data_IF_294514869542
#
_entry.id   IF_294514869542
#
_cell.length_a   1.000
_cell.length_b   1.000
_cell.length_c   1.000
_cell.angle_alpha   90.00
_cell.angle_beta   90.00
_cell.angle_gamma   90.00
#
_symmetry.space_group_name_H-M   'P 1'
#
loop_
_entity.id
_entity.type
_entity.pdbx_description
1 polymer ?
#
# COMPACT_ATOMS: atom_id res chain seq x y z
N UNK A 1 -12.40 -25.42 36.65
CA UNK A 1 -12.35 -25.26 35.53
C UNK A 1 -11.70 -24.02 34.98
N UNK A 2 -10.92 -23.45 35.11
CA UNK A 2 -10.39 -21.72 34.32
C UNK A 2 -11.02 -21.51 32.85
N UNK A 3 -11.55 -20.76 32.94
CA UNK A 3 -11.68 -20.34 31.26
C UNK A 3 -10.54 -19.69 31.01
N UNK A 4 -9.67 -20.42 30.22
CA UNK A 4 -8.90 -19.45 29.61
C UNK A 4 -9.62 -18.94 28.10
N UNK A 5 -9.04 -17.79 28.61
CA UNK A 5 -9.54 -16.65 28.08
C UNK A 5 -8.65 -16.69 26.83
N UNK A 6 -9.93 -16.59 25.80
CA UNK A 6 -9.16 -16.69 24.07
C UNK A 6 -9.02 -15.31 23.95
N UNK A 7 -7.96 -14.95 24.08
CA UNK A 7 -7.71 -13.26 24.07
C UNK A 7 -6.95 -12.98 22.88
N UNK A 8 -6.43 -14.17 22.32
CA UNK A 8 -5.46 -14.17 20.80
C UNK A 8 -6.18 -14.48 19.51
N UNK A 9 -7.68 -15.58 19.97
CA UNK A 9 -8.01 -16.00 18.64
C UNK A 9 -8.92 -14.73 17.62
N UNK A 10 -8.80 -14.96 16.18
CA UNK A 10 -9.34 -14.01 15.06
C UNK A 10 -10.61 -14.26 14.95
N UNK A 11 -11.54 -13.47 15.33
CA UNK A 11 -12.96 -13.37 15.19
C UNK A 11 -13.05 -12.79 13.93
N UNK A 12 -13.64 -14.06 13.19
CA UNK A 12 -13.63 -13.62 11.33
C UNK A 12 -14.09 -12.53 11.08
N UNK A 13 -15.46 -12.58 12.43
CA UNK A 13 -16.30 -11.42 11.94
C UNK A 13 -15.99 -9.87 11.82
N UNK A 14 -14.64 -9.71 12.75
CA UNK A 14 -14.27 -8.30 13.21
C UNK A 14 -12.40 -8.39 12.28
N UNK A 15 -12.45 -9.57 11.33
CA UNK A 15 -10.76 -9.36 10.51
C UNK A 15 -11.40 -9.34 8.93
N UNK A 16 -10.30 -8.41 8.11
CA UNK A 16 -10.18 -8.14 6.95
C UNK A 16 -9.07 -8.55 6.53
N UNK A 17 -8.93 -8.52 5.09
CA UNK A 17 -7.47 -9.11 4.26
C UNK A 17 -7.68 -8.09 3.42
N UNK A 18 -6.66 -7.09 3.83
CA UNK A 18 -6.20 -5.83 2.32
C UNK A 18 -5.38 -6.43 2.08
N UNK A 19 -5.47 -6.66 0.22
CA UNK A 19 -4.36 -6.93 -0.74
C UNK A 19 -4.01 -5.58 -0.98
N UNK A 20 -2.59 -5.08 -0.82
CA UNK A 20 -2.34 -3.54 -1.50
C UNK A 20 -1.46 -3.92 -2.39
N UNK A 21 -2.27 -3.06 -3.62
CA UNK A 21 -0.88 -2.56 -4.54
C UNK A 21 -1.04 -3.75 -5.40
N UNK A 22 -2.14 -4.85 -5.51
CA UNK A 22 -2.07 -5.85 -5.98
C UNK A 22 -2.26 -5.55 -7.75
N UNK A 23 -1.62 -5.20 -8.10
CA UNK A 23 -1.58 -4.76 -9.98
C UNK A 23 -0.12 -5.15 -11.29
N UNK A 24 -0.17 -5.23 -12.48
CA UNK A 24 0.32 -5.74 -13.18
C UNK A 24 1.69 -4.87 -13.71
N UNK A 25 1.24 -3.76 -12.87
CA UNK A 25 2.34 -3.17 -13.07
C UNK A 25 3.68 -3.49 -12.27
N UNK A 26 4.07 -4.12 -11.13
CA UNK A 26 4.78 -4.59 -10.66
C UNK A 26 5.59 -5.44 -10.92
N UNK A 27 5.12 -6.31 -12.33
CA UNK A 27 5.36 -7.44 -12.73
C UNK A 27 6.77 -7.32 -13.56
N UNK A 28 6.87 -6.26 -14.59
CA UNK A 28 7.48 -6.16 -15.61
C UNK A 28 9.15 -5.21 -15.25
N UNK A 29 9.83 -6.19 -15.28
CA UNK A 29 11.21 -5.93 -15.07
C UNK A 29 11.80 -5.06 -16.53
N UNK A 30 11.28 -5.45 -17.86
CA UNK A 30 11.86 -4.75 -19.06
C UNK A 30 11.11 -3.24 -18.59
N UNK A 31 10.24 -2.68 -18.24
CA UNK A 31 9.83 -1.56 -18.45
C UNK A 31 10.56 -0.44 -17.45
N UNK A 32 11.29 -1.42 -16.19
CA UNK A 32 11.99 -0.67 -15.27
C UNK A 32 11.58 0.13 -14.57
N UNK A 33 10.34 0.12 -14.11
CA UNK A 33 9.67 1.04 -13.32
C UNK A 33 9.57 0.65 -11.91
N UNK A 34 9.35 -0.01 -11.49
CA UNK A 34 9.36 -0.63 -9.97
C UNK A 34 9.20 -2.02 -9.72
N UNK A 35 9.74 -2.72 -10.75
CA UNK A 35 10.06 -5.04 -10.45
C UNK A 35 10.64 -4.27 -9.23
N UNK A 36 9.12 -5.48 -8.39
CA UNK A 36 9.48 -6.16 -7.23
C UNK A 36 10.46 -7.80 -7.41
N UNK A 37 11.02 -7.84 -6.91
CA UNK A 37 11.85 -9.10 -7.09
C UNK A 37 10.85 -10.31 -6.20
N UNK A 38 10.57 -11.65 -6.66
CA UNK A 38 9.78 -12.53 -6.59
C UNK A 38 8.45 -12.38 -6.40
N UNK A 39 7.70 -11.07 -7.27
CA UNK A 39 6.40 -11.06 -7.11
C UNK A 39 5.40 -11.84 -7.34
N UNK A 40 5.91 -12.77 -8.18
CA UNK A 40 5.27 -14.01 -8.12
C UNK A 40 4.63 -15.16 -6.85
N UNK A 41 5.91 -15.36 -6.09
CA UNK A 41 5.67 -16.05 -5.11
C UNK A 41 5.05 -15.04 -3.93
N UNK A 42 4.58 -14.27 -3.67
CA UNK A 42 3.86 -13.06 -3.20
C UNK A 42 2.21 -13.22 -3.33
N UNK A 43 2.32 -12.78 -4.62
CA UNK A 43 0.61 -13.30 -5.55
C UNK A 43 0.09 -14.66 -5.32
N UNK A 44 0.83 -15.78 -5.36
CA UNK A 44 0.75 -16.78 -5.33
C UNK A 44 0.55 -17.03 -3.95
N UNK A 45 1.05 -16.74 -2.73
CA UNK A 45 0.91 -16.37 -1.18
C UNK A 45 -0.26 -15.61 -0.94
N UNK A 46 -0.20 -14.69 -1.37
CA UNK A 46 -1.50 -13.72 -1.44
C UNK A 46 -3.27 -14.72 -1.79
N UNK A 47 -2.85 -14.89 -2.78
CA UNK A 47 -3.57 -15.92 -3.54
C UNK A 47 -4.09 -17.25 -1.57
N UNK A 48 -3.24 -17.51 -1.55
CA UNK A 48 -3.69 -18.40 -1.09
C UNK A 48 -4.01 -17.97 0.57
N UNK A 49 -3.83 -17.04 1.17
CA UNK A 49 -4.07 -16.35 2.05
C UNK A 49 -5.81 -15.89 1.87
N UNK A 50 -6.01 -15.37 0.85
CA UNK A 50 -7.34 -15.04 0.50
C UNK A 50 -8.50 -15.87 0.67
N UNK A 51 -7.57 -17.04 -0.32
CA UNK A 51 -9.03 -18.33 -0.29
C UNK A 51 -8.69 -19.43 1.45
N UNK A 52 -8.15 -19.39 2.05
CA UNK A 52 -7.87 -19.78 3.00
C UNK A 52 -9.02 -18.77 4.12
N UNK A 53 -8.69 -17.61 4.22
CA UNK A 53 -9.73 -16.27 4.53
C UNK A 53 -11.45 -16.48 4.55
N UNK A 54 -11.32 -16.87 3.32
CA UNK A 54 -12.93 -16.94 2.67
C UNK A 54 -13.07 -17.96 3.76
N UNK A 55 -13.01 -19.27 3.51
CA UNK A 55 -12.81 -20.31 4.37
C UNK A 55 -13.95 -20.13 5.69
N UNK A 56 -13.30 -18.98 6.38
CA UNK A 56 -13.72 -18.37 7.64
C UNK A 56 -14.62 -16.98 7.41
N UNK A 57 -15.29 -17.37 6.46
CA UNK A 57 -16.36 -16.12 5.84
C UNK A 57 -15.08 -14.35 6.18
N UNK A 58 -14.03 -13.77 6.28
CA UNK A 58 -13.07 -13.17 6.68
C UNK A 58 -13.79 -12.19 5.05
N UNK A 59 -13.58 -10.77 5.22
CA UNK A 59 -13.80 -9.87 4.04
C UNK A 59 -12.65 -9.23 3.40
N UNK A 60 -12.66 -9.64 1.99
CA UNK A 60 -11.29 -9.59 1.80
C UNK A 60 -11.38 -8.41 0.53
N UNK A 61 -10.99 -7.32 1.33
CA UNK A 61 -10.68 -5.91 0.56
C UNK A 61 -9.17 -5.92 -0.50
N UNK A 62 -9.57 -5.44 -1.86
CA UNK A 62 -8.46 -4.87 -3.00
C UNK A 62 -8.24 -3.21 -2.53
N UNK A 63 -7.35 -2.98 -2.00
CA UNK A 63 -6.73 -1.58 -2.30
C UNK A 63 -5.29 -1.38 -2.90
N UNK A 64 -5.85 -0.44 -4.02
CA UNK A 64 -4.99 -0.21 -5.49
C UNK A 64 -4.74 1.20 -5.62
N UNK A 65 -3.50 1.37 -6.68
CA UNK A 65 -2.82 2.20 -6.85
C UNK A 65 -3.79 2.94 -8.11
N UNK A 66 -4.49 4.27 -8.29
CA UNK A 66 -5.48 4.44 -9.41
C UNK A 66 -4.99 5.85 -9.98
N UNK A 67 -3.20 5.89 -10.05
CA UNK A 67 -2.93 7.59 -10.40
C UNK A 67 -3.53 8.08 -11.44
N UNK A 68 -3.79 9.19 -11.92
CA UNK A 68 -3.94 10.28 -12.62
C UNK A 68 -2.90 10.47 -13.50
N UNK A 69 -2.14 10.72 -14.55
CA UNK A 69 -1.24 10.67 -15.44
C UNK A 69 -0.29 11.92 -14.96
N UNK A 70 -1.12 12.90 -14.75
CA UNK A 70 -0.48 14.35 -13.96
C UNK A 70 -0.14 14.41 -12.85
N UNK A 71 0.09 12.89 -11.95
CA UNK A 71 -0.11 12.81 -10.88
C UNK A 71 1.40 13.93 -10.02
N UNK A 72 1.57 14.57 -8.79
CA UNK A 72 2.16 15.75 -8.01
C UNK A 72 3.78 14.60 -8.15
N UNK A 73 3.86 13.31 -8.03
CA UNK A 73 5.46 12.50 -7.55
C UNK A 73 5.52 11.64 -8.72
N UNK A 74 5.10 11.84 -10.17
CA UNK A 74 5.35 11.92 -11.16
C UNK A 74 6.76 12.39 -11.80
N UNK A 75 8.15 11.59 -12.07
CA UNK A 75 9.30 12.96 -11.93
C UNK A 75 8.63 13.10 -13.86
N UNK A 76 8.52 12.68 -14.45
CA UNK A 76 7.94 13.17 -16.07
C UNK A 76 7.01 14.37 -15.96
N UNK A 77 6.58 15.01 -14.41
CA UNK A 77 5.85 16.31 -14.86
C UNK A 77 7.31 17.14 -14.78
N UNK A 78 8.57 17.22 -14.18
CA UNK A 78 9.51 18.37 -14.26
C UNK A 78 10.47 18.25 -15.24
N UNK A 79 10.97 19.27 -15.08
CA UNK A 79 12.36 20.21 -15.88
C UNK A 79 13.77 19.22 -15.20
N UNK A 80 14.01 18.24 -16.33
CA UNK A 80 15.37 17.46 -15.46
C UNK A 80 15.10 16.89 -14.40
N UNK A 81 14.25 16.66 -13.80
CA UNK A 81 14.08 15.25 -13.07
C UNK A 81 13.99 14.05 -13.73
N UNK A 82 14.13 12.76 -12.84
CA UNK A 82 14.33 11.50 -13.52
C UNK A 82 13.86 10.19 -12.50
N UNK A 83 13.23 9.41 -12.75
CA UNK A 83 12.52 8.15 -11.23
C UNK A 83 13.45 8.46 -10.24
N UNK A 84 12.90 8.20 -9.11
CA UNK A 84 14.12 8.31 -7.89
C UNK A 84 14.88 9.52 -6.96
N UNK A 85 14.37 10.48 -8.19
CA UNK A 85 15.21 11.72 -7.60
C UNK A 85 14.35 12.51 -6.49
N UNK A 86 14.78 13.11 -5.62
CA UNK A 86 14.33 13.40 -4.52
C UNK A 86 13.73 14.92 -5.15
N UNK A 87 12.47 15.44 -4.28
CA UNK A 87 12.07 17.16 -4.69
C UNK A 87 11.85 17.71 -3.44
N UNK A 88 11.81 18.13 -3.40
CA UNK A 88 11.91 19.04 -1.76
C UNK A 88 11.48 20.31 -1.19
N UNK A 89 11.09 20.86 -0.09
CA UNK A 89 10.44 22.16 -0.24
C UNK A 89 11.92 23.25 0.03
N UNK A 90 12.68 22.65 0.30
CA UNK A 90 14.13 23.83 0.30
C UNK A 90 14.49 23.50 -1.85
N UNK A 91 14.56 23.07 -1.98
CA UNK A 91 14.38 23.45 -3.58
C UNK A 91 13.32 24.12 -4.49
N UNK A 92 12.55 24.28 -4.43
CA UNK A 92 10.95 24.24 -4.98
C UNK A 92 10.64 25.78 -4.57
N UNK A 93 10.68 25.75 -3.07
CA UNK A 93 10.46 27.71 -2.30
C UNK A 93 10.74 28.66 -3.51
N UNK A 94 11.90 28.79 -4.35
CA UNK A 94 12.29 29.46 -4.39
C UNK A 94 11.93 29.84 -5.86
N UNK A 95 11.34 28.48 -6.59
CA UNK A 95 10.83 28.53 -8.50
C UNK A 95 9.92 29.69 -8.34
N UNK A 96 9.51 29.79 -9.45
CA UNK A 96 8.59 31.03 -10.12
C UNK A 96 7.94 30.19 -11.18
N UNK A 97 6.86 30.82 -12.12
CA UNK A 97 6.47 29.87 -13.11
C UNK A 97 7.12 30.68 -14.28
N UNK A 98 7.93 31.11 -14.22
CA UNK A 98 8.95 31.72 -15.44
C UNK A 98 10.18 30.56 -15.11
N UNK A 99 10.52 30.16 -14.56
CA UNK A 99 11.51 29.13 -14.48
C UNK A 99 11.15 27.25 -15.22
N UNK A 100 9.86 27.33 -15.75
CA UNK A 100 9.40 26.39 -16.48
C UNK A 100 9.73 24.84 -15.73
N UNK A 101 9.93 24.78 -14.68
CA UNK A 101 10.61 23.61 -13.86
C UNK A 101 9.08 22.43 -14.08
N UNK A 102 7.78 22.75 -14.01
CA UNK A 102 6.56 22.00 -14.01
C UNK A 102 6.40 21.94 -15.28
N UNK A 103 6.56 20.88 -16.10
CA UNK A 103 5.71 20.40 -17.21
C UNK A 103 3.71 20.69 -17.60
N UNK A 104 3.63 21.37 -18.38
CA UNK A 104 2.41 21.40 -19.01
C UNK A 104 1.44 20.52 -19.21
N UNK A 105 1.94 19.08 -19.20
CA UNK A 105 1.19 17.96 -18.28
C UNK A 105 0.75 17.97 -17.14
N UNK A 106 1.87 18.38 -16.68
CA UNK A 106 1.23 18.31 -14.79
C UNK A 106 -0.30 18.94 -14.19
N UNK A 107 -0.59 18.48 -13.66
CA UNK A 107 -2.52 18.74 -13.08
C UNK A 107 -2.40 19.44 -12.07
N UNK A 108 -1.57 19.90 -11.28
CA UNK A 108 -1.03 21.15 -10.14
C UNK A 108 -0.70 22.22 -10.51
N UNK A 109 -0.11 23.47 -9.86
CA UNK A 109 0.16 24.20 -10.11
C UNK A 109 1.33 24.40 -9.06
N UNK A 110 2.49 25.01 -9.53
CA UNK A 110 3.54 25.75 -8.44
C UNK A 110 3.57 25.56 -6.86
N UNK A 111 2.20 26.45 -6.65
CA UNK A 111 1.91 26.93 -5.66
C UNK A 111 1.27 25.59 -4.75
N UNK A 112 0.49 24.74 -4.87
CA UNK A 112 0.05 23.54 -4.65
C UNK A 112 1.05 22.63 -4.36
N UNK A 113 2.26 22.64 -4.93
CA UNK A 113 3.43 21.64 -5.02
C UNK A 113 4.57 22.69 -3.67
N UNK A 114 4.51 23.87 -3.74
CA UNK A 114 5.00 24.31 -2.64
C UNK A 114 4.32 23.89 -1.41
N UNK A 115 3.12 24.15 -1.12
CA UNK A 115 1.92 24.12 -0.27
C UNK A 115 2.19 22.19 0.30
N UNK A 116 1.97 21.41 -0.83
CA UNK A 116 2.51 19.55 -0.13
C UNK A 116 3.63 19.48 0.00
N UNK A 117 4.73 20.28 -0.60
CA UNK A 117 6.39 19.47 0.04
C UNK A 117 6.33 20.76 1.34
N UNK A 118 6.05 21.44 1.28
CA UNK A 118 5.87 22.25 3.14
C UNK A 118 5.60 21.16 4.42
N UNK A 119 4.69 20.74 3.69
CA UNK A 119 4.12 19.74 4.97
C UNK A 119 5.01 18.28 5.21
N UNK A 120 5.25 17.97 3.96
CA UNK A 120 5.69 16.62 3.79
C UNK A 120 7.43 17.35 3.90
N UNK A 121 7.81 18.04 3.68
CA UNK A 121 9.31 18.37 3.39
C UNK A 121 10.24 17.68 2.43
N UNK A 122 9.99 16.45 1.99
CA UNK A 122 10.33 15.86 0.46
C UNK A 122 9.79 14.53 0.14
N UNK A 123 9.87 14.19 -1.18
CA UNK A 123 9.39 13.28 -1.52
C UNK A 123 10.44 12.61 -2.58
N UNK A 124 10.18 11.32 -2.85
CA UNK A 124 10.87 10.57 -4.22
C UNK A 124 10.30 10.76 -4.79
N UNK A 125 10.56 11.10 -6.36
CA UNK A 125 10.00 11.05 -7.98
C UNK A 125 9.78 9.62 -7.89
N UNK A 126 8.28 9.15 -8.81
CA UNK A 126 8.39 8.27 -9.31
C UNK A 126 7.95 8.02 -10.69
N UNK A 127 9.11 6.82 -11.59
CA UNK A 127 8.06 6.50 -13.19
C UNK A 127 6.41 6.88 -13.42
N UNK A 128 5.97 7.09 -14.31
CA UNK A 128 4.43 6.94 -14.37
C UNK A 128 3.97 5.75 -14.03
N UNK A 129 3.41 5.16 -13.25
CA UNK A 129 2.72 3.91 -12.58
C UNK A 129 0.85 4.08 -12.71
N UNK A 130 0.85 3.03 -12.68
CA UNK A 130 -0.38 2.31 -12.08
C UNK A 130 -1.36 3.55 -12.51
N UNK A 131 -1.23 4.24 -13.95
CA UNK A 131 -2.54 4.91 -14.65
C UNK A 131 -3.75 4.61 -14.85
N UNK A 132 -4.62 5.37 -13.88
CA UNK A 132 -6.01 4.62 -14.92
C UNK A 132 -6.39 4.58 -15.68
N UNK A 133 -7.34 3.93 -16.32
CA UNK A 133 -7.59 3.05 -17.14
C UNK A 133 -6.61 2.38 -18.22
N UNK A 134 -5.76 2.12 -17.69
CA UNK A 134 -4.41 1.18 -18.19
C UNK A 134 -4.26 -0.19 -18.20
N UNK A 135 -3.78 -1.07 -18.59
CA UNK A 135 -3.73 -2.31 -18.59
C UNK A 135 -3.25 -2.85 -16.93
N UNK A 136 -1.78 -1.35 -17.12
CA UNK A 136 -1.02 -1.68 -15.77
C UNK A 136 -1.76 -1.18 -14.44
N UNK A 137 -2.73 -1.00 -14.63
CA UNK A 137 -4.13 -0.71 -13.20
C UNK A 137 -4.56 -2.21 -12.87
N UNK A 138 -4.65 -3.16 -14.02
CA UNK A 138 -5.12 -4.31 -13.73
C UNK A 138 -4.80 -5.23 -12.80
N UNK A 139 -5.65 -6.35 -12.56
CA UNK A 139 -5.21 -7.00 -11.10
C UNK A 139 -4.09 -8.16 -11.63
N UNK A 140 -3.22 -8.72 -10.76
CA UNK A 140 -2.03 -9.92 -11.19
C UNK A 140 -2.59 -10.92 -10.92
N UNK A 141 -2.20 -12.02 -11.91
CA UNK A 141 -2.63 -13.70 -11.60
C UNK A 141 -1.98 -13.51 -10.83
N UNK A 142 -2.39 -14.62 -9.93
CA UNK A 142 -3.65 -15.39 -10.10
C UNK A 142 -4.57 -14.83 -9.55
N UNK A 143 -4.82 -13.67 -8.92
CA UNK A 143 -5.90 -12.79 -8.35
C UNK A 143 -6.75 -12.56 -9.25
N UNK A 144 -8.36 -12.61 -9.30
CA UNK A 144 -9.26 -12.29 -9.75
C UNK A 144 -10.13 -11.21 -9.35
N UNK A 145 -10.88 -10.36 -10.34
CA UNK A 145 -11.74 -9.37 -9.30
C UNK A 145 -12.69 -10.01 -8.39
N UNK A 146 -13.13 -11.29 -8.69
CA UNK A 146 -14.15 -12.09 -7.97
C UNK A 146 -13.66 -12.31 -6.58
N UNK A 147 -12.40 -12.02 -6.38
CA UNK A 147 -11.90 -12.46 -4.98
C UNK A 147 -11.72 -11.55 -3.94
N UNK A 148 -12.12 -10.60 -4.67
CA UNK A 148 -12.39 -9.36 -3.58
C UNK A 148 -13.85 -9.02 -3.36
N UNK A 149 -14.42 -8.56 -1.78
CA UNK A 149 -15.84 -8.18 -1.75
C UNK A 149 -16.10 -6.82 -2.04
N UNK A 150 -14.92 -5.76 -1.71
CA UNK A 150 -14.61 -4.51 -2.25
C UNK A 150 -13.10 -4.29 -2.68
N UNK A 151 -13.40 -3.04 -3.63
CA UNK A 151 -12.48 -2.36 -4.12
C UNK A 151 -11.99 -0.64 -3.87
N UNK A 152 -10.83 -0.51 -3.48
CA UNK A 152 -10.63 0.72 -2.60
C UNK A 152 -9.68 1.29 -3.59
N UNK A 153 -9.74 2.49 -4.51
CA UNK A 153 -8.93 2.99 -5.04
C UNK A 153 -8.03 3.90 -4.07
N UNK A 154 -6.87 4.15 -4.40
CA UNK A 154 -5.67 5.19 -3.96
C UNK A 154 -5.91 6.21 -4.85
N UNK A 155 -5.97 7.20 -4.40
CA UNK A 155 -5.36 8.43 -5.12
C UNK A 155 -6.38 8.99 -6.75
N UNK A 156 -7.52 9.13 -6.14
CA UNK A 156 -8.03 10.18 -7.35
C UNK A 156 -7.77 11.77 -7.21
N UNK A 157 -6.99 12.07 -6.48
CA UNK A 157 -6.35 13.67 -5.95
C UNK A 157 -5.12 13.46 -6.22
N UNK A 158 -4.35 14.29 -7.42
CA UNK A 158 -3.44 14.71 -8.01
C UNK A 158 -2.77 14.88 -6.80
N UNK A 159 -2.30 15.95 -6.18
CA UNK A 159 -1.29 16.31 -5.41
C UNK A 159 -1.33 15.33 -3.66
N UNK A 160 -1.21 14.98 -3.43
CA UNK A 160 -1.20 13.80 -2.22
C UNK A 160 0.11 13.29 -2.26
N UNK A 161 0.56 12.32 -1.15
CA UNK A 161 1.75 10.79 -0.72
C UNK A 161 0.50 10.26 -0.94
N UNK A 162 0.94 8.67 -1.57
CA UNK A 162 0.47 7.61 -1.97
C UNK A 162 0.41 6.39 -1.34
N UNK A 163 1.16 6.28 -0.25
CA UNK A 163 1.58 4.87 0.19
C UNK A 163 0.66 4.14 1.25
N UNK A 164 -0.51 5.19 2.06
CA UNK A 164 -1.47 4.57 2.72
C UNK A 164 -2.49 4.43 2.02
N UNK A 165 -3.01 2.83 2.70
CA UNK A 165 -4.05 2.22 2.41
C UNK A 165 -5.32 3.11 2.73
N UNK A 166 -4.88 4.00 4.01
CA UNK A 166 -5.91 5.10 4.24
C UNK A 166 -6.12 6.49 3.96
N UNK A 167 -4.87 7.00 3.66
CA UNK A 167 -4.79 8.52 3.34
C UNK A 167 -5.79 8.97 2.21
N UNK A 168 -6.87 9.70 2.80
CA UNK A 168 -7.68 10.39 1.82
C UNK A 168 -8.34 8.87 0.78
N UNK A 169 -8.82 7.87 1.49
CA UNK A 169 -9.42 7.16 0.86
C UNK A 169 -11.13 6.53 1.98
N UNK A 170 -11.83 6.04 0.92
CA UNK A 170 -12.85 5.42 2.22
C UNK A 170 -12.16 4.30 3.45
N UNK A 171 -11.53 4.12 2.78
CA UNK A 171 -11.12 2.48 3.90
C UNK A 171 -11.55 2.63 5.21
N UNK A 172 -11.05 3.34 5.49
CA UNK A 172 -11.23 3.54 7.31
C UNK A 172 -13.12 3.70 7.56
N UNK A 173 -13.60 4.20 6.55
CA UNK A 173 -15.38 4.40 7.10
C UNK A 173 -15.91 2.91 6.62
N UNK A 174 -15.54 2.47 5.57
CA UNK A 174 -16.21 1.01 5.63
C UNK A 174 -15.26 0.12 6.15
N UNK A 175 -14.46 -0.12 6.80
CA UNK A 175 -14.29 -1.15 7.67
C UNK A 175 -15.01 -0.84 9.43
N UNK A 176 -15.07 0.15 9.44
CA UNK A 176 -15.64 1.14 10.70
C UNK A 176 -16.87 0.40 10.64
N UNK A 177 -17.86 0.68 9.49
CA UNK A 177 -18.91 -0.07 9.39
C UNK A 177 -19.35 -0.95 9.24
N UNK A 178 -18.11 -1.94 9.06
CA UNK A 178 -18.29 -3.07 9.10
C UNK A 178 -17.89 -3.59 10.33
N UNK A 179 -17.53 -3.02 11.77
CA UNK A 179 -16.73 -3.69 12.94
C UNK A 179 -15.46 -4.13 12.80
N UNK A 180 -14.72 -3.82 11.90
CA UNK A 180 -13.76 -4.45 11.62
C UNK A 180 -12.37 -3.86 12.62
N UNK A 181 -11.62 -4.87 13.10
CA UNK A 181 -10.76 -4.18 14.64
C UNK A 181 -9.17 -4.60 14.21
N UNK A 182 -9.30 -6.00 13.17
CA UNK A 182 -7.97 -6.76 12.68
C UNK A 182 -7.81 -6.99 11.09
N UNK A 183 -6.58 -6.54 11.03
CA UNK A 183 -6.67 -6.18 9.58
C UNK A 183 -5.20 -7.30 9.23
N UNK A 184 -5.33 -8.31 8.01
CA UNK A 184 -4.45 -8.85 7.30
C UNK A 184 -3.51 -8.42 6.63
N UNK A 185 -2.10 -7.83 6.27
CA UNK A 185 -2.15 -7.02 5.11
C UNK A 185 -1.22 -8.39 4.31
N UNK A 186 -1.56 -8.26 2.84
CA UNK A 186 -0.49 -8.96 2.10
C UNK A 186 0.04 -8.01 0.64
N UNK A 187 0.78 -8.20 0.17
CA UNK A 187 0.99 -7.68 -1.41
C UNK A 187 2.22 -6.96 -1.45
N UNK A 188 2.43 -6.03 -1.97
CA UNK A 188 3.14 -4.75 -2.11
C UNK A 188 3.11 -3.74 -2.18
N UNK A 189 4.15 -3.07 -1.80
CA UNK A 189 5.63 -3.50 -0.93
C UNK A 189 5.24 -3.14 0.49
N UNK A 190 6.47 -4.14 0.80
CA UNK A 190 6.23 -4.22 2.26
C UNK A 190 6.85 -3.14 2.74
N UNK A 191 8.29 -2.16 1.95
CA UNK A 191 8.74 -1.20 2.31
C UNK A 191 8.09 0.35 2.20
N UNK A 192 7.03 0.66 1.50
CA UNK A 192 6.33 1.58 1.22
C UNK A 192 5.18 0.82 1.59
N UNK A 193 4.20 0.86 0.53
CA UNK A 193 2.60 0.88 1.01
C UNK A 193 2.07 0.28 2.03
N UNK A 194 2.59 -1.09 2.22
CA UNK A 194 2.23 -2.01 3.15
C UNK A 194 2.79 -1.62 4.23
N UNK A 195 3.82 -0.81 4.95
CA UNK A 195 4.87 -0.44 5.93
C UNK A 195 3.26 0.75 6.30
N UNK A 196 3.33 1.94 5.42
CA UNK A 196 2.50 3.04 5.98
C UNK A 196 1.39 2.41 6.00
N UNK A 197 0.59 1.48 4.97
CA UNK A 197 -0.53 1.25 5.53
C UNK A 197 -0.63 0.56 6.98
N UNK A 198 0.26 -0.12 7.67
CA UNK A 198 0.00 -1.01 8.85
C UNK A 198 0.31 -0.12 9.69
N UNK A 199 1.11 0.92 9.93
CA UNK A 199 1.36 2.45 10.54
C UNK A 199 0.11 2.76 11.00
N UNK A 200 -0.46 3.49 9.60
CA UNK A 200 -1.77 4.29 9.63
C UNK A 200 -3.00 3.49 10.14
N UNK A 201 -3.35 1.81 9.93
CA UNK A 201 -3.88 1.24 11.20
C UNK A 201 -4.05 1.05 11.99
N UNK A 202 -2.25 1.32 12.92
CA UNK A 202 -2.29 1.04 14.37
C UNK A 202 -2.43 2.07 14.46
N UNK A 203 -2.12 3.84 14.11
CA UNK A 203 -2.63 4.75 14.75
C UNK A 203 -4.48 5.10 14.55
N UNK A 204 -4.92 4.56 13.64
CA UNK A 204 -6.30 4.38 14.00
C UNK A 204 -7.21 3.25 14.23
N UNK A 205 -6.07 2.85 15.69
CA UNK A 205 -6.79 1.85 16.33
C UNK A 205 -7.37 0.12 15.30
N UNK A 206 -6.45 -0.23 14.85
CA UNK A 206 -6.96 -1.52 14.20
C UNK A 206 -5.47 -1.94 14.54
N UNK A 207 -5.35 -3.81 14.50
CA UNK A 207 -4.28 -4.50 15.05
C UNK A 207 -4.14 -5.18 13.46
N UNK A 208 -3.02 -4.23 13.25
CA UNK A 208 -2.20 -4.87 11.58
C UNK A 208 -1.66 -6.53 11.76
N UNK A 209 -1.63 -7.04 11.20
CA UNK A 209 -0.79 -8.35 10.85
C UNK A 209 -0.10 -7.90 9.66
N UNK A 210 0.94 -8.23 9.50
CA UNK A 210 1.90 -8.64 8.41
C UNK A 210 1.88 -10.35 7.71
N UNK A 211 1.33 -10.50 6.54
CA UNK A 211 2.07 -11.84 6.40
C UNK A 211 3.29 -12.07 5.77
N UNK A 212 4.27 -12.23 6.50
CA UNK A 212 5.68 -12.29 5.68
C UNK A 212 6.15 -12.76 4.23
N UNK A 213 5.04 -14.19 4.22
CA UNK A 213 5.60 -14.74 2.92
C UNK A 213 4.70 -14.34 1.89
N UNK A 214 3.59 -13.57 1.70
CA UNK A 214 2.43 -13.15 1.00
C UNK A 214 3.54 -11.23 0.63
N UNK A 215 4.06 -10.85 0.65
CA UNK A 215 4.46 -9.58 0.80
C UNK A 215 6.14 -9.70 0.44
N UNK A 216 6.33 -8.38 -0.65
CA UNK A 216 7.46 -8.79 -0.83
C UNK A 216 8.11 -6.80 -1.17
N UNK A 217 9.68 -6.64 -1.34
CA UNK A 217 9.70 -5.08 -0.76
C UNK A 217 10.58 -4.94 -2.31
N UNK A 218 10.85 -3.44 -2.57
CA UNK A 218 11.65 -3.03 -3.47
C UNK A 218 13.29 -3.26 -3.25
N UNK A 219 13.58 -3.27 -2.06
CA UNK A 219 14.85 -3.02 -2.07
C UNK A 219 15.34 -3.43 -0.55
N UNK A 220 16.17 -4.61 -0.14
CA UNK A 220 16.42 -5.11 0.39
C UNK A 220 16.90 -3.95 2.06
N UNK A 221 17.63 -2.94 1.35
CA UNK A 221 18.34 -2.47 2.68
C UNK A 221 17.27 -1.99 3.45
N UNK A 222 16.26 -1.15 3.06
CA UNK A 222 15.25 -0.69 3.73
C UNK A 222 14.63 -1.19 4.40
N UNK A 223 14.36 -2.50 3.82
CA UNK A 223 13.18 -3.75 5.11
C UNK A 223 13.96 -4.11 5.99
N UNK A 224 15.23 -4.04 6.58
CA UNK A 224 15.45 -4.22 7.84
C UNK A 224 15.53 -3.26 9.04
N UNK A 225 15.51 -2.16 8.41
CA UNK A 225 15.15 -0.99 9.45
C UNK A 225 13.55 -0.97 9.48
N UNK A 226 12.63 -0.89 8.11
CA UNK A 226 11.32 -0.55 8.47
C UNK A 226 10.93 -2.24 9.35
N UNK A 227 11.52 -3.20 8.98
CA UNK A 227 10.81 -4.61 10.44
C UNK A 227 11.07 -4.28 11.60
N UNK A 228 12.31 -3.62 12.04
CA UNK A 228 12.68 -2.97 13.70
C UNK A 228 11.35 -2.19 13.72
N UNK A 229 11.08 -1.15 13.05
CA UNK A 229 10.67 -0.02 13.56
C UNK A 229 9.31 -0.59 13.76
N UNK A 230 8.51 -1.88 12.92
CA UNK A 230 7.20 -2.40 13.10
C UNK A 230 7.10 -2.79 14.61
N UNK A 231 8.25 -3.63 14.55
CA UNK A 231 7.72 -4.80 15.98
C UNK A 231 7.93 -3.79 17.16
N UNK A 232 8.66 -3.03 16.85
CA UNK A 232 8.55 -1.36 18.15
C UNK A 232 7.20 -0.89 18.16
N UNK A 233 6.59 -0.89 17.19
CA UNK A 233 4.93 -0.61 17.11
C UNK A 233 4.33 -1.35 17.59
N UNK A 234 4.35 -2.83 17.95
CA UNK A 234 3.47 -3.64 17.93
C UNK A 234 3.14 -4.39 16.77
N UNK A 235 3.55 -4.12 15.70
CA UNK A 235 2.87 -4.90 14.78
C UNK A 235 3.10 -6.28 15.05
N UNK A 236 2.17 -7.32 14.72
CA UNK A 236 2.30 -8.63 14.08
C UNK A 236 3.16 -8.70 12.94
N UNK A 237 4.29 -9.50 12.87
CA UNK A 237 4.86 -10.17 11.61
C UNK A 237 4.83 -11.91 11.49
N UNK A 238 3.89 -12.04 10.60
CA UNK A 238 3.80 -13.74 10.61
C UNK A 238 3.98 -14.65 9.53
N UNK A 239 3.98 -15.54 9.72
CA UNK A 239 3.95 -16.69 8.27
C UNK A 239 2.41 -17.47 8.33
N UNK A 240 1.89 -17.78 6.86
CA UNK A 240 0.29 -18.15 6.49
C UNK A 240 0.47 -19.31 7.33
N UNK A 241 1.41 -20.36 7.65
CA UNK A 241 1.03 -21.17 8.29
C UNK A 241 0.48 -20.39 10.05
N UNK A 242 1.18 -19.84 10.68
CA UNK A 242 0.87 -19.29 11.62
C UNK A 242 -0.58 -18.64 11.72
N UNK A 243 -0.73 -18.05 10.60
CA UNK A 243 -2.46 -17.27 10.32
C UNK A 243 -3.48 -18.60 10.38
N UNK A 244 -2.99 -19.88 9.99
CA UNK A 244 -3.71 -20.70 9.76
C UNK A 244 -3.85 -21.47 11.42
N UNK A 245 -3.14 -21.20 12.03
CA UNK A 245 -3.16 -21.64 13.82
C UNK A 245 -4.29 -21.13 14.58
N UNK A 246 -3.74 -19.98 13.80
CA UNK A 246 -4.48 -18.46 14.57
C UNK A 246 -6.71 -18.48 14.34
N UNK A 247 -6.70 -18.58 12.82
CA UNK A 247 -8.04 -18.68 12.02
C UNK A 247 -8.68 -19.99 12.86
N UNK A 248 -7.75 -21.55 13.16
CA UNK A 248 -8.01 -22.44 14.05
C UNK A 248 -8.20 -22.30 15.36
N UNK A 249 -8.10 -21.39 15.93
CA UNK A 249 -7.58 -21.26 17.37
C UNK A 249 -6.77 -22.06 18.32
N UNK A 250 -5.99 -22.31 17.68
CA UNK A 250 -4.44 -22.80 17.88
C UNK A 250 -3.50 -22.01 18.42
N UNK A 251 -3.40 -22.52 19.42
CA UNK A 251 -2.32 -20.72 20.56
C UNK A 251 -0.79 -21.81 21.03
#
# INVERSE_FOLDING_TARGET
MLEKTTKNALLPSEVAVLSIDNTQWFENKELNELYVNEWEKAAEHSKEVIDMCREFWIRIINVFDNHPLWHVLFAANYSGKKPYDLISYDEVKDWTDEDNQIWSRAGFSLDELKLYLKDVSQEVLWPDHCIVNTQWANLNAPLIASDFDYNVPKWEEVVSSWYSAFDRTVLDKLLKSRNIKKLILTWVATDYCVWQSAIDAKNLWYEPIIISDAVRWVSPDTTSEMIDKLSGLWIQIITKERLIDLLNGDF
#
